data_IF_196624566532
#
_entry.id   IF_196624566532
#
_cell.length_a   1.000
_cell.length_b   1.000
_cell.length_c   1.000
_cell.angle_alpha   90.00
_cell.angle_beta   90.00
_cell.angle_gamma   90.00
#
_symmetry.space_group_name_H-M   'P 1'
#
loop_
_entity.id
_entity.type
_entity.pdbx_description
1 polymer ?
#
# COMPACT_ATOMS: atom_id res chain seq x y z
N UNK A 1 13.15 -18.27 -29.93
CA UNK A 1 14.13 -19.80 -29.81
C UNK A 1 13.55 -20.32 -28.56
N UNK A 2 13.97 -21.91 -28.97
CA UNK A 2 13.90 -22.86 -27.96
C UNK A 2 14.97 -22.72 -27.28
N UNK A 3 15.44 -22.42 -26.04
CA UNK A 3 16.87 -22.88 -25.31
C UNK A 3 16.87 -23.58 -24.33
N UNK A 4 17.71 -24.36 -24.11
CA UNK A 4 17.59 -25.71 -22.94
C UNK A 4 19.06 -24.74 -21.94
N UNK A 5 18.13 -25.18 -20.83
CA UNK A 5 19.14 -25.25 -19.60
C UNK A 5 19.65 -26.24 -19.18
N UNK A 6 20.95 -26.57 -19.16
CA UNK A 6 21.33 -27.87 -18.68
C UNK A 6 22.39 -27.60 -17.41
N UNK A 7 21.57 -28.05 -15.77
CA UNK A 7 22.25 -27.87 -14.76
C UNK A 7 23.05 -29.52 -14.51
N UNK A 8 23.86 -29.62 -13.94
CA UNK A 8 24.72 -30.81 -13.73
C UNK A 8 25.05 -30.26 -12.32
N UNK A 9 25.50 -32.00 -11.44
CA UNK A 9 26.38 -31.84 -10.53
C UNK A 9 27.36 -33.09 -10.30
N UNK A 10 28.60 -32.86 -9.99
CA UNK A 10 29.68 -33.65 -10.29
C UNK A 10 29.41 -34.32 -11.69
N UNK A 11 29.19 -33.23 -12.64
CA UNK A 11 29.27 -33.84 -13.71
C UNK A 11 27.82 -34.50 -14.25
N UNK A 12 27.34 -34.91 -13.38
CA UNK A 12 25.87 -35.60 -14.07
C UNK A 12 24.65 -34.83 -13.91
N UNK A 13 24.00 -35.11 -14.60
CA UNK A 13 22.56 -33.78 -14.89
C UNK A 13 21.57 -34.03 -13.88
N UNK A 14 21.19 -33.16 -12.39
CA UNK A 14 20.35 -33.34 -12.02
C UNK A 14 19.29 -33.47 -12.40
N UNK A 15 18.08 -33.90 -11.48
CA UNK A 15 16.98 -34.55 -12.03
C UNK A 15 15.75 -33.23 -12.65
N UNK A 16 15.48 -33.58 -14.17
CA UNK A 16 14.52 -32.55 -14.04
C UNK A 16 15.85 -31.62 -15.26
N UNK A 17 16.74 -31.80 -15.34
CA UNK A 17 17.73 -31.25 -16.62
C UNK A 17 18.23 -32.09 -17.64
N UNK A 18 18.07 -31.92 -19.31
CA UNK A 18 18.22 -29.90 -19.28
C UNK A 18 16.30 -29.82 -19.48
N UNK A 19 16.59 -28.46 -18.88
CA UNK A 19 14.83 -27.84 -18.99
C UNK A 19 14.67 -27.05 -20.58
N UNK A 20 14.14 -27.38 -21.27
CA UNK A 20 13.88 -26.77 -22.68
C UNK A 20 12.59 -25.40 -21.90
N UNK A 21 13.31 -24.20 -22.50
CA UNK A 21 12.29 -22.82 -22.34
C UNK A 21 12.13 -22.48 -23.59
N UNK A 22 10.95 -22.32 -24.02
CA UNK A 22 10.46 -21.79 -24.90
C UNK A 22 10.79 -19.80 -24.52
N UNK A 23 11.44 -19.51 -25.56
CA UNK A 23 11.25 -17.79 -25.62
C UNK A 23 11.34 -17.35 -26.92
N UNK A 24 9.92 -17.13 -26.36
CA UNK A 24 9.10 -15.66 -27.46
C UNK A 24 9.77 -14.66 -27.66
N UNK A 25 9.34 -14.05 -29.04
CA UNK A 25 10.03 -12.40 -28.98
C UNK A 25 8.76 -11.90 -27.33
N UNK A 26 9.61 -11.26 -26.69
CA UNK A 26 8.53 -10.66 -25.93
C UNK A 26 8.07 -9.26 -26.70
N UNK A 27 6.68 -9.82 -27.11
CA UNK A 27 6.02 -8.38 -27.17
C UNK A 27 6.24 -7.39 -26.39
N UNK A 28 5.99 -5.70 -26.72
CA UNK A 28 6.64 -5.00 -25.88
C UNK A 28 6.05 -4.76 -24.52
N UNK A 29 7.02 -5.22 -23.35
CA UNK A 29 6.16 -5.32 -21.98
C UNK A 29 6.07 -3.85 -21.53
N UNK A 30 4.78 -4.27 -21.01
CA UNK A 30 4.27 -2.71 -20.89
C UNK A 30 5.49 -2.00 -19.70
N UNK A 31 5.46 -0.90 -19.19
CA UNK A 31 6.61 -0.19 -18.22
C UNK A 31 6.09 -0.99 -17.18
N UNK A 32 7.03 -1.29 -16.28
CA UNK A 32 6.82 -1.07 -14.79
C UNK A 32 5.51 -0.42 -14.47
N UNK A 33 4.71 -0.62 -13.20
CA UNK A 33 4.01 0.29 -12.63
C UNK A 33 3.41 -0.02 -11.29
N UNK A 34 2.72 0.80 -10.16
CA UNK A 34 2.24 0.36 -9.09
C UNK A 34 1.35 1.21 -8.93
N UNK A 35 0.06 0.14 -8.92
CA UNK A 35 -1.34 0.65 -8.62
C UNK A 35 -1.94 -0.07 -7.52
N UNK A 36 -2.76 0.66 -6.53
CA UNK A 36 -3.95 0.44 -5.52
C UNK A 36 -3.95 1.20 -4.24
N UNK A 37 -5.20 1.25 -3.50
CA UNK A 37 -5.10 2.10 -2.80
C UNK A 37 -4.14 2.63 -1.55
N UNK A 38 -3.08 1.63 -1.20
CA UNK A 38 -2.17 1.34 -0.42
C UNK A 38 -1.16 2.33 -0.87
N UNK A 39 -1.11 2.87 -2.26
CA UNK A 39 0.15 3.62 -2.24
C UNK A 39 -0.92 5.71 -2.31
N UNK A 40 -1.81 5.86 -1.71
CA UNK A 40 -2.73 6.85 -1.97
C UNK A 40 -3.48 7.18 -0.47
N UNK A 41 -3.95 5.77 0.35
CA UNK A 41 -4.62 6.22 1.58
C UNK A 41 -4.35 4.91 2.50
N UNK A 42 -4.28 5.07 3.48
CA UNK A 42 -4.31 3.98 4.67
C UNK A 42 -5.23 4.34 6.09
N UNK A 43 -5.60 3.31 6.88
CA UNK A 43 -6.01 3.29 7.80
C UNK A 43 -4.90 2.70 8.95
N UNK A 44 -4.75 3.24 10.29
CA UNK A 44 -3.80 2.56 11.37
C UNK A 44 -3.95 1.60 11.51
N UNK A 45 -3.13 0.29 11.86
CA UNK A 45 -3.63 -0.99 12.08
C UNK A 45 -4.32 -1.91 11.31
N UNK A 46 -5.00 -1.24 10.07
CA UNK A 46 -5.60 -1.77 9.17
C UNK A 46 -4.73 -2.44 7.97
N UNK A 47 -4.70 -3.33 7.63
CA UNK A 47 -3.31 -4.14 6.63
C UNK A 47 -4.13 -3.40 5.26
N UNK A 48 -3.22 -2.70 4.41
CA UNK A 48 -3.58 -2.48 2.94
C UNK A 48 -2.73 -3.13 2.54
N UNK A 49 -2.58 -2.95 0.89
CA UNK A 49 -1.71 -3.26 -0.11
C UNK A 49 -1.63 -2.39 -1.59
N UNK A 50 -1.08 -2.90 -2.46
CA UNK A 50 -0.79 -2.14 -3.76
C UNK A 50 -0.22 -3.50 -4.59
N UNK A 51 -0.74 -2.97 -5.81
CA UNK A 51 0.60 -4.39 -6.73
C UNK A 51 1.61 -3.24 -7.88
N UNK A 52 2.53 -4.29 -8.10
CA UNK A 52 3.58 -3.59 -9.34
C UNK A 52 3.53 -5.32 -10.09
N UNK A 53 3.30 -4.20 -11.19
CA UNK A 53 3.31 -5.01 -12.61
C UNK A 53 4.98 -4.48 -12.92
N UNK A 54 5.96 -5.60 -13.22
CA UNK A 54 7.35 -5.69 -13.54
C UNK A 54 7.69 -7.10 -13.52
N UNK A 55 8.96 -7.17 -15.16
CA UNK A 55 9.70 -8.11 -15.59
C UNK A 55 10.80 -8.62 -14.33
N UNK A 56 10.77 -7.96 -13.04
CA UNK A 56 11.90 -8.17 -12.50
C UNK A 56 11.59 -8.03 -10.92
N UNK A 57 11.70 -8.57 -9.72
CA UNK A 57 11.38 -8.05 -8.44
C UNK A 57 11.14 -7.22 -7.99
N UNK A 58 10.47 -6.01 -7.62
CA UNK A 58 10.59 -4.78 -7.06
C UNK A 58 11.01 -5.07 -5.58
N UNK A 59 12.29 -4.03 -5.82
CA UNK A 59 12.58 -3.59 -4.04
C UNK A 59 11.35 -2.29 -3.49
N UNK A 60 10.80 -2.93 -2.46
CA UNK A 60 10.01 -1.89 -1.84
C UNK A 60 10.06 -1.09 -0.29
N UNK A 61 10.41 0.21 0.02
CA UNK A 61 10.87 0.36 1.54
C UNK A 61 9.67 1.10 1.87
N UNK A 62 8.96 1.12 2.99
CA UNK A 62 7.53 2.00 3.29
C UNK A 62 7.83 2.90 4.54
N UNK A 63 8.54 3.88 4.43
CA UNK A 63 9.08 5.00 5.67
C UNK A 63 7.89 5.74 6.32
N UNK A 64 7.81 6.10 7.41
CA UNK A 64 6.85 7.42 8.28
C UNK A 64 8.34 7.86 8.84
N UNK A 65 7.79 8.96 9.53
CA UNK A 65 8.52 9.72 10.56
C UNK A 65 9.03 8.82 11.35
N UNK A 66 8.26 8.06 12.05
CA UNK A 66 8.61 7.46 13.45
C UNK A 66 9.35 6.48 13.10
N UNK A 67 9.81 5.73 11.55
CA UNK A 67 10.69 4.67 10.74
C UNK A 67 9.91 3.85 10.17
N UNK A 68 10.88 2.76 9.76
CA UNK A 68 10.16 1.65 8.84
C UNK A 68 9.08 1.32 9.53
N UNK A 69 8.29 0.43 8.49
CA UNK A 69 6.92 -0.14 8.51
C UNK A 69 7.17 -1.64 7.58
N UNK A 70 7.17 -2.60 8.17
CA UNK A 70 7.43 -4.34 7.50
C UNK A 70 6.57 -4.54 6.34
N UNK A 71 7.15 -4.44 5.25
CA UNK A 71 6.54 -5.56 4.00
C UNK A 71 6.88 -6.52 3.31
N UNK A 72 5.46 -6.96 3.10
CA UNK A 72 4.93 -8.47 2.54
C UNK A 72 5.29 -7.94 1.28
N UNK A 73 5.85 -9.34 0.83
CA UNK A 73 5.77 -9.64 -1.15
C UNK A 73 5.26 -10.72 -1.12
N UNK A 74 4.30 -10.67 -2.19
CA UNK A 74 3.83 -11.92 -2.86
C UNK A 74 3.79 -11.78 -4.53
N UNK A 75 3.80 -13.02 -5.17
CA UNK A 75 4.01 -13.31 -6.63
C UNK A 75 3.08 -14.32 -6.85
N UNK A 76 2.06 -13.80 -7.16
CA UNK A 76 0.90 -14.85 -7.62
C UNK A 76 0.88 -15.66 -9.38
N UNK A 77 1.41 -14.62 -9.61
CA UNK A 77 1.22 -14.54 -11.10
C UNK A 77 2.76 -14.37 -11.43
N UNK A 78 3.53 -14.61 -12.90
CA UNK A 78 4.33 -14.06 -13.32
C UNK A 78 4.64 -12.54 -13.92
N UNK A 79 4.92 -11.59 -13.31
CA UNK A 79 5.37 -10.48 -13.28
C UNK A 79 4.13 -9.70 -12.37
N UNK A 80 3.81 -10.28 -11.69
CA UNK A 80 2.65 -9.25 -10.64
C UNK A 80 3.08 -9.45 -9.54
N UNK A 81 3.11 -8.51 -8.58
CA UNK A 81 3.11 -8.51 -6.99
C UNK A 81 2.69 -7.95 -6.24
N UNK A 82 2.28 -8.74 -4.98
CA UNK A 82 1.37 -8.03 -4.54
C UNK A 82 1.98 -6.99 -3.24
N UNK A 83 2.23 -6.28 -2.90
CA UNK A 83 3.28 -5.87 -1.72
C UNK A 83 1.64 -5.21 -0.45
N UNK A 84 2.40 -5.32 0.62
CA UNK A 84 1.27 -5.39 1.74
C UNK A 84 1.97 -4.75 2.92
N UNK A 85 1.66 -4.03 3.25
CA UNK A 85 2.00 -3.46 4.84
C UNK A 85 0.60 -2.76 5.90
N UNK A 86 1.29 -3.24 7.17
CA UNK A 86 0.44 -2.46 8.11
C UNK A 86 0.65 -1.35 8.59
N UNK A 87 0.17 0.21 8.36
CA UNK A 87 0.47 1.41 8.88
C UNK A 87 0.63 1.12 10.52
N UNK A 88 1.51 1.70 10.94
CA UNK A 88 1.47 1.93 12.55
C UNK A 88 1.18 3.22 13.39
N UNK A 89 1.28 4.26 12.52
CA UNK A 89 1.19 6.07 12.97
C UNK A 89 0.34 6.29 11.94
N UNK A 90 -0.27 7.72 12.35
CA UNK A 90 -0.93 8.44 11.43
C UNK A 90 -0.26 9.19 10.94
N UNK A 91 -0.53 9.45 9.61
CA UNK A 91 0.59 10.67 9.30
C UNK A 91 0.75 10.32 7.16
N UNK A 92 1.76 11.00 6.53
CA UNK A 92 1.95 10.76 5.51
C UNK A 92 3.23 10.11 5.31
N UNK A 93 3.51 8.82 4.91
CA UNK A 93 4.25 8.18 4.53
C UNK A 93 5.15 8.47 3.40
N UNK A 94 6.18 7.95 2.90
CA UNK A 94 7.21 7.52 1.36
C UNK A 94 7.23 6.29 1.25
N UNK A 95 6.49 5.78 -0.03
CA UNK A 95 6.69 4.70 -0.22
C UNK A 95 7.81 4.14 -1.84
N UNK A 96 8.49 3.94 -1.87
CA UNK A 96 9.69 4.10 -2.50
C UNK A 96 9.74 2.61 -2.95
N UNK A 97 9.42 2.17 -4.17
CA UNK A 97 9.64 1.29 -4.85
C UNK A 97 10.76 1.38 -5.88
N UNK A 98 11.64 0.36 -6.27
CA UNK A 98 12.39 0.47 -7.37
C UNK A 98 12.80 -0.95 -8.20
N UNK A 99 12.84 -0.71 -9.37
CA UNK A 99 13.08 -1.69 -10.16
C UNK A 99 14.22 -2.03 -10.72
N UNK A 100 15.30 -2.74 -10.34
CA UNK A 100 16.43 -3.28 -10.39
C UNK A 100 17.34 -1.80 -10.20
N UNK A 101 18.36 -1.16 -10.24
CA UNK A 101 19.07 0.05 -9.69
C UNK A 101 18.06 1.15 -9.91
N UNK A 102 17.17 1.36 -10.59
CA UNK A 102 15.80 2.36 -11.13
C UNK A 102 15.17 2.48 -10.33
N UNK A 103 14.14 3.70 -9.61
CA UNK A 103 13.11 3.83 -9.08
C UNK A 103 12.00 3.66 -9.95
N UNK A 104 11.21 3.28 -9.50
CA UNK A 104 9.76 3.39 -10.11
C UNK A 104 9.08 4.56 -10.56
N UNK A 105 9.25 4.86 -11.89
CA UNK A 105 8.50 6.29 -12.35
C UNK A 105 7.33 6.57 -11.09
N UNK A 106 6.62 7.65 -10.44
CA UNK A 106 6.07 8.17 -9.67
C UNK A 106 6.18 7.81 -7.98
N UNK A 107 7.57 7.18 -7.92
CA UNK A 107 8.11 7.06 -6.31
C UNK A 107 8.77 8.37 -6.20
N UNK A 108 8.98 8.45 -5.10
CA UNK A 108 7.98 7.74 -3.70
C UNK A 108 6.69 8.41 -4.11
N UNK A 109 5.84 7.07 -3.50
CA UNK A 109 4.27 7.23 -3.43
C UNK A 109 3.90 7.81 -2.01
N UNK A 110 3.19 8.70 -1.80
CA UNK A 110 2.97 9.22 -0.15
C UNK A 110 1.50 8.93 0.01
N UNK A 111 0.98 7.84 0.74
CA UNK A 111 -0.38 7.71 0.82
C UNK A 111 -0.31 8.71 2.83
N UNK A 112 -1.60 9.07 2.43
CA UNK A 112 -2.70 9.42 4.11
C UNK A 112 -3.20 8.51 4.61
N UNK A 113 -2.29 7.92 5.82
CA UNK A 113 -3.02 7.27 7.06
C UNK A 113 -3.48 8.08 8.06
N UNK A 114 -4.62 7.75 8.41
CA UNK A 114 -5.55 8.64 8.91
C UNK A 114 -5.83 6.98 10.38
N UNK A 115 -6.33 7.81 11.44
CA UNK A 115 -7.03 6.90 12.49
C UNK A 115 -8.48 8.00 13.32
N UNK A 116 -9.66 7.49 12.19
CA UNK A 116 -11.12 8.06 12.31
C UNK A 116 -11.41 8.20 13.72
N UNK A 117 -10.89 6.86 14.76
CA UNK A 117 -11.56 6.76 16.25
C UNK A 117 -11.12 7.53 17.27
N UNK A 118 -9.63 8.93 16.37
CA UNK A 118 -8.98 9.94 17.09
C UNK A 118 -9.72 11.03 17.09
N UNK A 119 -10.75 11.26 16.27
CA UNK A 119 -11.94 12.48 16.60
C UNK A 119 -12.41 12.17 17.16
N UNK A 120 -12.62 13.25 17.92
CA UNK A 120 -13.58 13.60 19.31
C UNK A 120 -14.55 14.95 19.06
N UNK A 121 -15.35 14.79 19.21
CA UNK A 121 -16.74 15.68 19.39
C UNK A 121 -16.36 17.10 20.65
N UNK A 122 -15.83 18.02 20.40
CA UNK A 122 -15.21 18.57 21.66
C UNK A 122 -16.53 18.81 22.85
N UNK A 123 -16.49 18.44 23.95
CA UNK A 123 -17.46 18.38 25.36
C UNK A 123 -18.43 17.30 25.02
N UNK A 124 -18.38 16.43 23.77
CA UNK A 124 -19.36 15.30 23.56
C UNK A 124 -20.23 15.58 23.23
N UNK A 125 -21.13 14.63 22.64
CA UNK A 125 -22.56 14.60 21.86
C UNK A 125 -23.88 15.14 23.20
N UNK A 126 -23.48 14.65 24.59
CA UNK A 126 -24.49 15.50 25.44
C UNK A 126 -24.66 16.87 25.56
N UNK A 127 -24.01 17.58 25.54
CA UNK A 127 -23.72 19.53 25.42
C UNK A 127 -25.26 19.83 24.04
N UNK A 128 -25.08 19.15 23.25
CA UNK A 128 -25.72 19.73 21.96
C UNK A 128 -27.46 19.12 21.86
N UNK A 129 -27.59 17.70 22.71
CA UNK A 129 -28.97 17.60 22.97
C UNK A 129 -29.80 17.88 23.83
N UNK A 130 -31.15 17.84 23.57
CA UNK A 130 -31.86 18.11 24.13
C UNK A 130 -32.48 16.88 25.28
N UNK A 131 -33.33 17.43 26.41
CA UNK A 131 -33.80 15.78 26.98
C UNK A 131 -34.43 14.58 26.46
N UNK A 132 -34.68 15.09 24.84
CA UNK A 132 -35.15 14.29 24.20
C UNK A 132 -34.56 13.91 22.72
N UNK A 133 -33.18 14.15 23.48
CA UNK A 133 -31.86 13.32 22.88
C UNK A 133 -32.16 14.19 21.04
N UNK A 134 -32.44 15.00 20.75
CA UNK A 134 -32.46 16.27 19.68
C UNK A 134 -31.63 17.31 19.65
N UNK A 135 -31.02 17.49 18.16
CA UNK A 135 -29.78 18.41 18.59
C UNK A 135 -30.37 19.98 18.71
N UNK A 136 -29.51 20.81 19.89
CA UNK A 136 -30.17 22.44 19.92
C UNK A 136 -29.88 23.04 18.43
N UNK A 137 -30.42 23.78 18.36
CA UNK A 137 -30.21 24.54 17.49
C UNK A 137 -30.37 25.85 17.59
N UNK A 138 -29.39 26.94 17.33
CA UNK A 138 -28.27 26.59 15.99
C UNK A 138 -27.35 25.91 16.99
N UNK A 139 -27.12 24.48 16.27
CA UNK A 139 -25.44 24.31 16.73
C UNK A 139 -24.24 24.16 15.82
N UNK A 140 -23.12 24.62 16.84
CA UNK A 140 -22.15 24.66 16.57
C UNK A 140 -21.18 23.46 16.93
N UNK A 141 -21.11 22.68 16.66
CA UNK A 141 -20.14 21.39 16.41
C UNK A 141 -18.91 21.85 16.42
N UNK A 142 -18.03 21.55 17.14
CA UNK A 142 -16.43 21.36 16.80
C UNK A 142 -15.89 20.16 17.57
N UNK A 143 -14.81 20.45 16.65
CA UNK A 143 -14.22 18.42 16.59
C UNK A 143 -12.49 18.34 16.98
N UNK A 144 -12.23 17.83 17.53
CA UNK A 144 -10.59 17.70 17.84
C UNK A 144 -9.92 16.92 16.45
N UNK A 145 -9.25 16.73 15.73
CA UNK A 145 -8.46 15.86 14.74
C UNK A 145 -7.55 16.14 15.04
N UNK A 146 -6.65 16.26 16.02
CA UNK A 146 -5.01 16.82 16.13
C UNK A 146 -4.27 15.52 16.06
N UNK A 147 -4.96 14.02 16.63
CA UNK A 147 -4.62 12.58 16.34
C UNK A 147 -4.82 12.01 15.39
N UNK A 148 -5.66 12.44 14.22
CA UNK A 148 -6.53 11.39 13.48
C UNK A 148 -6.14 11.56 12.39
N UNK A 149 -4.53 12.45 11.83
CA UNK A 149 -3.56 11.80 10.17
C UNK A 149 -4.21 13.01 10.02
N UNK A 150 -4.04 13.04 8.40
CA UNK A 150 -4.40 13.88 7.40
C UNK A 150 -5.26 13.16 6.98
N UNK A 151 -6.50 13.87 7.15
CA UNK A 151 -7.64 12.97 6.68
C UNK A 151 -8.76 14.45 6.43
N UNK A 152 -9.63 13.94 5.50
CA UNK A 152 -11.01 15.11 5.85
C UNK A 152 -12.12 14.47 6.63
N UNK A 153 -12.56 16.00 7.30
CA UNK A 153 -14.06 15.45 8.21
C UNK A 153 -15.13 16.20 7.06
N UNK A 154 -16.32 15.45 6.66
CA UNK A 154 -16.92 16.16 6.25
C UNK A 154 -18.53 15.59 7.60
N UNK A 155 -19.52 16.56 7.16
CA UNK A 155 -20.80 16.47 7.70
C UNK A 155 -21.97 16.34 7.05
N UNK A 156 -22.60 15.70 6.68
CA UNK A 156 -23.74 15.76 6.31
C UNK A 156 -25.28 15.00 7.17
N UNK A 157 -26.21 16.34 7.13
CA UNK A 157 -27.43 16.09 7.39
C UNK A 157 -28.27 15.69 6.59
N UNK A 158 -28.82 13.93 6.26
CA UNK A 158 -29.57 13.35 5.60
C UNK A 158 -31.18 13.10 6.45
#
# INVERSE_FOLDING_TARGET
GLYQVAVTYGGAPVKGSPLALGVGPVGPTPPPRAVGKGLESGRVGERTSFTVSSVVQPRVVVEAVEGNIDVHIQCPKPGEYIVSYTPKWVGTYDIIISIGPNDLPGSPFRPNIVDPSAVRLIGGWNQYLDDSGRVKLPAKLAFDITNAGPGHLECKVS
#
